data_IF_360314780680
#
_entry.id   IF_360314780680
#
_cell.length_a   1.000
_cell.length_b   1.000
_cell.length_c   1.000
_cell.angle_alpha   90.00
_cell.angle_beta   90.00
_cell.angle_gamma   90.00
#
_symmetry.space_group_name_H-M   'P 1'
#
loop_
_entity.id
_entity.type
_entity.pdbx_description
1 polymer ?
#
# COMPACT_ATOMS: atom_id res chain seq x y z
N UNK A 1 -12.85 -39.54 -0.31
CA UNK A 1 -11.81 -40.09 0.77
C UNK A 1 -12.68 -39.27 2.00
N UNK A 2 -12.92 -39.70 2.87
CA UNK A 2 -13.53 -39.27 4.42
C UNK A 2 -12.70 -38.99 5.47
N UNK A 3 -12.03 -38.01 5.58
CA UNK A 3 -11.37 -37.34 6.53
C UNK A 3 -12.23 -37.56 7.93
N UNK A 4 -11.17 -38.66 9.05
CA UNK A 4 -11.93 -38.89 9.99
C UNK A 4 -11.56 -38.20 10.69
N UNK A 5 -12.67 -37.60 11.47
CA UNK A 5 -12.80 -36.52 12.36
C UNK A 5 -12.30 -37.53 13.78
N UNK A 6 -11.21 -36.74 13.99
CA UNK A 6 -10.59 -36.84 16.14
C UNK A 6 -11.56 -36.50 17.12
N UNK A 7 -11.85 -37.08 18.09
CA UNK A 7 -12.54 -36.57 19.18
C UNK A 7 -12.22 -35.16 19.41
N UNK A 8 -12.96 -33.98 19.95
CA UNK A 8 -12.63 -33.00 20.45
C UNK A 8 -12.18 -33.14 21.31
N UNK A 9 -10.83 -32.55 21.25
CA UNK A 9 -10.07 -32.33 23.03
C UNK A 9 -10.27 -30.84 23.21
N UNK A 10 -10.79 -31.14 24.66
CA UNK A 10 -11.51 -29.62 25.32
C UNK A 10 -9.80 -29.46 25.94
N UNK A 11 -9.14 -28.65 25.34
CA UNK A 11 -8.01 -28.15 26.07
C UNK A 11 -8.09 -27.02 26.80
N UNK A 12 -8.63 -27.04 28.34
CA UNK A 12 -8.32 -26.31 29.20
C UNK A 12 -6.91 -25.79 29.17
N UNK A 13 -6.96 -24.54 28.34
CA UNK A 13 -5.59 -23.87 28.43
C UNK A 13 -6.66 -22.03 28.58
N UNK A 14 -5.82 -21.67 30.13
CA UNK A 14 -6.27 -20.77 31.18
C UNK A 14 -6.75 -19.71 30.10
N UNK A 15 -7.78 -19.49 30.50
CA UNK A 15 -9.09 -18.07 30.68
C UNK A 15 -9.22 -17.27 29.26
N UNK A 16 -9.38 -18.49 27.97
CA UNK A 16 -10.35 -17.75 26.59
C UNK A 16 -11.14 -18.76 26.53
N UNK A 17 -12.49 -18.77 26.48
CA UNK A 17 -13.58 -19.31 25.79
C UNK A 17 -13.77 -18.28 24.37
N UNK A 18 -13.42 -19.50 23.22
CA UNK A 18 -13.47 -18.62 22.04
C UNK A 18 -15.00 -19.19 21.87
N UNK A 19 -15.59 -18.19 21.37
CA UNK A 19 -17.59 -18.42 21.33
C UNK A 19 -17.55 -19.06 19.68
N UNK A 20 -16.89 -18.40 18.69
CA UNK A 20 -16.42 -19.24 17.87
C UNK A 20 -15.67 -20.08 17.57
N UNK A 21 -16.39 -21.62 16.76
CA UNK A 21 -15.86 -22.63 17.07
C UNK A 21 -14.73 -22.91 16.09
N UNK A 22 -13.65 -23.75 16.03
CA UNK A 22 -12.65 -24.33 15.88
C UNK A 22 -13.11 -24.08 14.31
N UNK A 23 -13.70 -24.77 13.97
CA UNK A 23 -13.69 -25.14 12.64
C UNK A 23 -14.17 -23.71 11.99
N UNK A 24 -15.17 -22.93 12.09
CA UNK A 24 -15.18 -21.62 12.23
C UNK A 24 -14.41 -20.28 12.04
N UNK A 25 -13.40 -20.40 13.12
CA UNK A 25 -12.26 -20.12 13.27
C UNK A 25 -10.96 -20.43 11.90
N UNK A 26 -11.06 -21.62 11.86
CA UNK A 26 -10.07 -22.48 10.47
C UNK A 26 -10.55 -22.07 9.24
N UNK A 27 -12.08 -21.67 9.30
CA UNK A 27 -12.78 -20.88 8.03
C UNK A 27 -12.29 -20.13 7.90
N UNK A 28 -12.27 -19.08 8.67
CA UNK A 28 -12.35 -17.50 8.81
C UNK A 28 -10.54 -17.60 8.34
N UNK A 29 -9.64 -18.11 8.81
CA UNK A 29 -8.21 -18.29 8.44
C UNK A 29 -8.01 -18.68 6.90
N UNK A 30 -8.97 -19.25 6.52
CA UNK A 30 -8.77 -20.26 5.10
C UNK A 30 -9.18 -19.07 4.29
N UNK A 31 -10.49 -18.25 4.50
CA UNK A 31 -10.77 -17.20 3.58
C UNK A 31 -9.51 -15.87 3.51
N UNK A 32 -8.88 -15.24 4.66
CA UNK A 32 -8.03 -14.38 4.95
C UNK A 32 -6.71 -15.26 3.89
N UNK A 33 -6.45 -16.16 3.99
CA UNK A 33 -5.05 -16.61 3.26
C UNK A 33 -5.98 -16.96 1.57
N UNK A 34 -6.55 -17.12 1.12
CA UNK A 34 -7.49 -16.99 -0.02
C UNK A 34 -7.24 -14.96 -0.81
N UNK A 35 -7.62 -14.30 0.06
CA UNK A 35 -8.10 -13.43 0.05
C UNK A 35 -6.29 -12.97 -0.21
N UNK A 36 -5.00 -12.70 0.72
CA UNK A 36 -3.45 -12.48 0.75
C UNK A 36 -3.20 -13.22 -0.76
N UNK A 37 -3.83 -13.85 -1.14
CA UNK A 37 -3.21 -14.70 -2.59
C UNK A 37 -3.44 -13.87 -3.47
N UNK A 38 -4.96 -13.35 -3.45
CA UNK A 38 -5.08 -12.63 -5.08
C UNK A 38 -3.94 -11.48 -5.53
N UNK A 39 -4.35 -11.17 -6.88
CA UNK A 39 -2.81 -10.92 -7.45
C UNK A 39 -0.91 -11.41 -7.11
N UNK A 40 -0.80 -12.40 -6.38
CA UNK A 40 0.43 -13.19 -5.71
C UNK A 40 0.74 -14.19 -5.95
N UNK A 41 -0.45 -14.68 -6.60
CA UNK A 41 0.20 -16.06 -7.52
C UNK A 41 0.98 -16.96 -7.78
N UNK A 42 1.90 -15.93 -8.58
CA UNK A 42 3.71 -16.28 -8.73
C UNK A 42 4.47 -15.74 -7.86
N UNK A 43 4.59 -15.31 -6.83
CA UNK A 43 5.64 -14.85 -5.69
C UNK A 43 5.95 -16.18 -5.38
N UNK A 44 7.81 -16.38 -5.60
CA UNK A 44 7.98 -17.70 -5.07
C UNK A 44 7.49 -17.85 -3.30
N UNK A 45 7.44 -17.03 -2.85
CA UNK A 45 6.42 -17.54 -1.14
C UNK A 45 5.53 -17.92 -0.89
N UNK A 46 4.29 -17.60 -2.19
CA UNK A 46 3.24 -17.68 -2.25
C UNK A 46 2.82 -18.97 -2.41
N UNK A 47 3.66 -19.62 -3.80
CA UNK A 47 3.89 -20.57 -4.53
C UNK A 47 4.38 -21.30 -3.16
N UNK A 48 5.61 -21.49 -2.64
CA UNK A 48 6.28 -22.37 -1.63
C UNK A 48 4.95 -22.45 -0.64
N UNK A 49 4.31 -21.97 -0.35
CA UNK A 49 3.16 -21.62 0.80
C UNK A 49 2.12 -22.71 0.51
N UNK A 50 1.71 -22.51 -1.08
CA UNK A 50 0.80 -23.33 -1.74
C UNK A 50 1.01 -24.76 -1.94
N UNK A 51 2.72 -25.31 -1.95
CA UNK A 51 2.49 -26.48 -2.37
C UNK A 51 2.23 -27.29 -0.98
N UNK A 52 2.49 -26.53 0.34
CA UNK A 52 1.62 -27.31 1.34
C UNK A 52 0.97 -26.43 2.21
N UNK A 53 -0.14 -25.93 1.33
CA UNK A 53 -0.67 -25.01 2.20
C UNK A 53 -1.41 -25.42 3.22
N UNK A 54 -2.30 -26.47 3.28
CA UNK A 54 -3.04 -27.18 4.29
C UNK A 54 -2.69 -27.35 5.84
N UNK A 55 -0.79 -28.01 5.80
CA UNK A 55 -0.23 -28.48 7.06
C UNK A 55 0.25 -27.10 7.20
N UNK A 56 1.00 -26.30 6.53
CA UNK A 56 1.23 -25.06 7.25
C UNK A 56 0.02 -24.28 7.59
N UNK A 57 -1.35 -23.90 7.47
CA UNK A 57 -2.24 -23.19 7.58
C UNK A 57 -2.40 -24.04 8.84
N UNK A 58 -3.07 -25.38 9.09
CA UNK A 58 -3.16 -26.10 10.34
C UNK A 58 -1.80 -25.63 11.33
N UNK A 59 -0.24 -25.46 11.11
CA UNK A 59 0.20 -25.18 11.78
C UNK A 59 0.21 -23.64 12.13
N UNK A 60 -0.25 -22.80 11.68
CA UNK A 60 -0.43 -21.01 11.96
C UNK A 60 -1.39 -21.15 12.44
N UNK A 61 -2.47 -22.24 12.31
CA UNK A 61 -3.61 -22.00 13.02
C UNK A 61 -3.35 -22.19 14.98
N UNK A 62 -2.77 -23.49 14.56
CA UNK A 62 -2.06 -24.05 16.20
C UNK A 62 -1.65 -22.97 16.62
N UNK A 63 -0.65 -22.30 16.23
CA UNK A 63 0.06 -21.07 16.76
C UNK A 63 -0.52 -19.66 16.97
N UNK A 64 -1.53 -19.43 16.26
CA UNK A 64 -2.23 -18.43 16.54
C UNK A 64 -3.25 -18.71 17.41
N UNK A 65 -3.83 -20.07 18.22
CA UNK A 65 -4.64 -20.53 19.06
C UNK A 65 -4.10 -20.32 20.04
N UNK A 66 -2.38 -20.92 20.37
CA UNK A 66 -1.82 -20.78 21.31
C UNK A 66 -0.90 -19.93 21.78
N UNK A 67 -0.91 -18.45 20.92
CA UNK A 67 -0.43 -17.40 20.66
C UNK A 67 1.05 -17.49 20.90
N UNK A 68 1.54 -18.35 20.35
CA UNK A 68 2.67 -18.58 20.24
C UNK A 68 3.20 -18.50 18.41
N UNK A 69 2.48 -17.81 17.81
CA UNK A 69 2.56 -17.09 16.17
C UNK A 69 3.52 -15.75 16.52
N UNK A 70 4.54 -15.92 15.41
CA UNK A 70 5.41 -14.86 15.62
C UNK A 70 5.63 -14.43 14.20
N UNK A 71 5.83 -13.23 13.80
CA UNK A 71 6.05 -12.79 12.78
C UNK A 71 7.69 -12.72 12.03
N UNK A 72 7.78 -13.45 11.99
CA UNK A 72 9.35 -14.55 10.88
C UNK A 72 9.75 -14.24 9.75
N UNK A 73 10.99 -14.07 9.14
CA UNK A 73 11.52 -14.59 7.85
C UNK A 73 10.78 -13.27 6.85
N UNK A 74 11.25 -12.20 7.66
CA UNK A 74 11.80 -10.88 6.70
C UNK A 74 12.52 -11.01 6.00
N UNK A 75 12.01 -10.04 4.84
CA UNK A 75 13.58 -9.73 3.64
C UNK A 75 13.41 -8.85 3.01
N UNK A 76 14.50 -8.07 2.94
CA UNK A 76 14.33 -6.41 2.55
C UNK A 76 15.39 -6.39 1.56
N UNK A 77 14.69 -5.59 0.63
CA UNK A 77 14.81 -5.00 -1.01
C UNK A 77 14.64 -3.58 -1.39
N UNK A 78 15.48 -3.24 -2.00
CA UNK A 78 15.57 -1.99 -2.72
C UNK A 78 14.68 -1.60 -3.80
N UNK A 79 14.01 -0.45 -4.06
CA UNK A 79 13.05 -0.48 -5.00
C UNK A 79 13.71 0.95 -5.56
N UNK A 80 13.51 0.70 -6.70
CA UNK A 80 14.60 2.52 -7.77
C UNK A 80 13.11 2.82 -8.27
N UNK A 81 12.10 3.19 -8.27
CA UNK A 81 10.90 3.41 -9.01
C UNK A 81 9.71 3.97 -8.25
N UNK A 82 8.85 4.72 -7.78
CA UNK A 82 9.38 5.80 -8.49
C UNK A 82 10.96 6.76 -8.09
N UNK A 83 11.05 6.28 -6.75
CA UNK A 83 12.36 6.80 -6.06
C UNK A 83 13.13 5.60 -5.56
N UNK A 84 14.25 5.66 -4.80
CA UNK A 84 14.62 4.70 -3.81
C UNK A 84 13.95 4.52 -3.01
N UNK A 85 13.56 3.26 -2.64
CA UNK A 85 12.87 3.02 -1.13
C UNK A 85 13.33 1.54 -0.33
N UNK A 86 13.63 1.49 0.45
CA UNK A 86 13.87 0.80 1.61
C UNK A 86 12.65 -0.21 1.35
N UNK A 87 12.04 -1.63 1.29
CA UNK A 87 11.06 -2.59 1.48
C UNK A 87 11.37 -3.48 2.26
N UNK A 88 10.49 -3.63 3.06
CA UNK A 88 10.35 -5.24 3.75
C UNK A 88 9.64 -5.57 3.84
N UNK A 89 9.22 -7.03 3.95
CA UNK A 89 8.45 -8.04 3.14
C UNK A 89 8.52 -9.11 4.35
N UNK A 90 7.57 -9.53 4.53
CA UNK A 90 7.33 -10.88 5.45
C UNK A 90 7.31 -12.23 4.79
N UNK A 91 7.17 -13.24 5.26
CA UNK A 91 6.62 -14.48 4.96
C UNK A 91 5.34 -14.43 4.39
N UNK A 92 4.37 -15.54 3.60
CA UNK A 92 3.35 -15.59 3.20
C UNK A 92 2.53 -15.84 4.82
N UNK A 93 2.85 -16.18 5.45
CA UNK A 93 2.23 -16.27 6.86
C UNK A 93 2.18 -15.10 7.77
N UNK A 94 3.20 -14.38 7.29
CA UNK A 94 3.14 -13.05 8.05
C UNK A 94 2.64 -12.16 7.77
N UNK A 95 1.89 -11.94 6.23
CA UNK A 95 1.52 -11.81 5.58
C UNK A 95 -0.05 -11.95 6.18
N UNK A 96 -0.72 -13.22 5.72
CA UNK A 96 -1.89 -13.67 6.98
C UNK A 96 -2.43 -13.13 7.37
N UNK A 97 -1.52 -13.16 8.39
CA UNK A 97 -1.61 -12.49 9.90
C UNK A 97 -1.52 -10.66 9.65
N UNK A 98 -1.20 -10.20 8.40
CA UNK A 98 -1.25 -8.93 8.64
C UNK A 98 -2.84 -8.24 7.62
N UNK A 99 -3.07 -9.24 6.60
CA UNK A 99 -4.38 -9.44 6.50
C UNK A 99 -5.93 -9.67 7.57
N UNK A 100 -5.22 -10.61 8.43
CA UNK A 100 -6.53 -11.20 9.54
C UNK A 100 -6.40 -9.71 10.39
N UNK A 101 -5.60 -8.90 10.75
CA UNK A 101 -5.59 -7.77 11.84
C UNK A 101 -6.65 -6.70 10.53
N UNK A 102 -6.12 -6.59 9.72
CA UNK A 102 -6.26 -5.62 8.78
C UNK A 102 -7.78 -5.72 7.81
N UNK A 103 -8.05 -6.82 7.63
CA UNK A 103 -9.59 -7.01 6.82
C UNK A 103 -10.51 -6.85 8.05
N UNK A 104 -10.40 -7.54 9.10
CA UNK A 104 -11.61 -7.91 10.37
C UNK A 104 -11.58 -6.39 10.65
N UNK A 105 -11.20 -5.59 10.96
CA UNK A 105 -10.82 -4.01 11.39
C UNK A 105 -11.55 -2.93 10.32
N UNK A 106 -11.22 -3.43 9.87
CA UNK A 106 -11.01 -2.51 7.88
C UNK A 106 -12.51 -1.76 7.92
N UNK A 107 -13.87 -2.44 8.34
CA UNK A 107 -15.06 -1.54 8.27
C UNK A 107 -15.25 -0.50 9.25
N UNK A 108 -14.53 -0.89 10.49
CA UNK A 108 -14.23 0.16 11.58
C UNK A 108 -13.04 0.92 11.43
N UNK A 109 -11.94 0.47 11.13
CA UNK A 109 -11.44 1.52 10.64
C UNK A 109 -12.19 2.93 9.78
N UNK A 110 -12.81 2.69 8.29
CA UNK A 110 -13.12 2.90 7.65
C UNK A 110 -14.35 3.96 7.94
N UNK A 111 -14.71 3.64 9.04
CA UNK A 111 -15.99 4.81 10.15
C UNK A 111 -15.23 5.07 10.96
N UNK A 112 -13.95 5.32 11.37
CA UNK A 112 -12.85 5.88 12.09
C UNK A 112 -11.75 6.87 11.40
N UNK A 113 -11.27 6.75 10.21
CA UNK A 113 -10.61 7.73 9.46
C UNK A 113 -11.49 8.75 8.89
N UNK A 114 -11.24 9.70 9.28
CA UNK A 114 -11.74 11.23 8.24
C UNK A 114 -12.01 11.07 7.36
N UNK A 115 -13.39 11.61 7.06
CA UNK A 115 -13.32 11.73 5.42
C UNK A 115 -12.40 12.37 4.58
N UNK A 116 -11.30 12.74 4.90
CA UNK A 116 -9.99 13.54 3.92
C UNK A 116 -9.23 12.77 4.15
N UNK A 117 -9.03 11.72 4.48
CA UNK A 117 -8.19 11.16 4.61
C UNK A 117 -8.16 10.01 3.31
N UNK A 118 -7.01 9.77 2.59
CA UNK A 118 -7.45 9.09 1.41
C UNK A 118 -6.53 7.26 1.22
N UNK A 119 -5.45 7.51 2.25
CA UNK A 119 -4.58 6.45 1.57
C UNK A 119 -5.28 4.80 2.01
N UNK A 120 -4.88 4.17 1.56
CA UNK A 120 -4.98 2.83 1.68
C UNK A 120 -6.97 2.43 2.38
N UNK A 121 -7.82 3.22 1.49
CA UNK A 121 -9.06 2.75 1.87
C UNK A 121 -10.05 2.43 0.76
N UNK A 122 -11.05 1.98 0.79
CA UNK A 122 -11.65 1.89 -0.43
C UNK A 122 -12.54 3.21 -0.86
N UNK A 123 -12.57 3.05 -2.51
CA UNK A 123 -12.94 4.38 -3.18
C UNK A 123 -11.87 5.30 -3.18
N UNK A 124 -11.30 5.52 -1.99
CA UNK A 124 -10.24 6.64 -1.77
C UNK A 124 -8.75 6.03 -2.55
N UNK A 125 -8.16 6.80 -2.67
CA UNK A 125 -6.65 6.78 -3.95
C UNK A 125 -6.23 8.54 -4.40
N UNK A 126 -5.10 8.05 -4.57
CA UNK A 126 -4.48 9.26 -5.21
C UNK A 126 -5.30 10.32 -6.01
N UNK A 127 -6.33 9.62 -7.10
CA UNK A 127 -7.29 10.41 -7.91
C UNK A 127 -8.62 11.20 -7.08
N UNK A 128 -8.80 10.54 -5.77
CA UNK A 128 -9.72 10.73 -5.25
C UNK A 128 -9.62 12.07 -4.30
N UNK A 129 -8.50 12.09 -4.02
CA UNK A 129 -7.45 12.82 -3.45
C UNK A 129 -7.31 14.24 -4.08
N UNK A 130 -6.93 13.86 -5.16
CA UNK A 130 -6.62 15.08 -5.95
C UNK A 130 -8.33 16.10 -6.47
N UNK A 131 -9.27 15.20 -6.86
CA UNK A 131 -10.48 15.53 -6.72
C UNK A 131 -10.89 16.34 -5.78
N UNK A 132 -10.62 15.65 -4.59
CA UNK A 132 -10.67 16.94 -3.21
C UNK A 132 -10.71 18.13 -3.09
N UNK A 133 -8.69 18.29 -3.73
CA UNK A 133 -8.36 19.40 -3.59
C UNK A 133 -9.18 20.46 -4.52
N UNK A 134 -9.43 20.14 -5.54
CA UNK A 134 -10.11 20.74 -7.03
C UNK A 134 -11.37 21.31 -6.29
N UNK A 135 -12.17 20.40 -5.73
CA UNK A 135 -13.35 20.89 -4.96
C UNK A 135 -13.57 21.75 -3.60
N UNK A 136 -12.43 21.58 -2.76
CA UNK A 136 -11.83 22.45 -1.88
C UNK A 136 -11.52 23.59 -2.60
N UNK A 137 -10.62 23.73 -3.72
CA UNK A 137 -10.18 25.55 -4.52
C UNK A 137 -11.64 25.79 -5.03
N UNK A 138 -12.56 24.57 -5.10
CA UNK A 138 -14.08 25.49 -6.07
C UNK A 138 -14.53 26.26 -5.35
N UNK A 139 -14.82 25.49 -4.00
CA UNK A 139 -15.69 25.86 -2.91
C UNK A 139 -15.12 26.98 -2.42
N UNK A 140 -13.51 27.27 -1.91
CA UNK A 140 -13.01 28.38 -0.90
C UNK A 140 -12.83 29.22 -2.07
N UNK A 141 -12.93 29.79 -3.73
CA UNK A 141 -13.11 30.42 -4.08
C UNK A 141 -14.60 30.39 -4.72
N UNK A 142 -15.92 30.27 -4.07
CA UNK A 142 -16.33 30.37 -4.93
C UNK A 142 -16.54 30.17 -6.11
N UNK A 143 -16.60 29.22 -7.17
CA UNK A 143 -16.29 28.62 -8.13
C UNK A 143 -14.96 29.43 -8.80
N UNK A 144 -13.68 29.80 -8.30
CA UNK A 144 -12.89 30.07 -9.29
C UNK A 144 -12.69 31.56 -9.19
N UNK A 145 -13.38 32.40 -8.50
CA UNK A 145 -13.79 33.65 -8.89
C UNK A 145 -13.22 34.66 -7.76
N UNK A 146 -12.87 34.16 -6.23
CA UNK A 146 -12.17 34.78 -5.28
C UNK A 146 -10.61 34.21 -4.97
N UNK A 147 -10.10 34.88 -4.16
CA UNK A 147 -8.63 34.67 -3.98
C UNK A 147 -8.37 33.89 -3.02
N UNK A 148 -7.59 32.48 -3.00
CA UNK A 148 -7.22 31.70 -1.81
C UNK A 148 -5.70 31.18 -2.00
N UNK A 149 -5.55 30.98 -0.83
CA UNK A 149 -3.96 30.60 -0.66
C UNK A 149 -3.90 28.44 -0.34
N UNK A 150 -2.87 28.25 -0.94
CA UNK A 150 -2.84 26.54 -0.80
C UNK A 150 -1.57 26.26 0.04
N UNK A 151 -1.80 25.73 1.01
CA UNK A 151 -0.36 25.51 2.02
C UNK A 151 -0.15 23.98 1.72
N UNK A 152 1.10 23.75 1.27
CA UNK A 152 1.47 22.51 1.46
C UNK A 152 2.32 21.64 1.98
N UNK A 153 1.89 20.48 3.09
CA UNK A 153 3.43 19.78 3.75
C UNK A 153 3.21 18.72 3.41
N UNK A 154 5.07 17.88 4.04
CA UNK A 154 5.34 16.52 3.90
C UNK A 154 5.99 16.00 4.94
N UNK A 155 5.31 14.79 5.23
CA UNK A 155 5.90 14.28 6.39
C UNK A 155 7.98 13.93 5.91
N UNK A 156 8.60 14.33 7.07
CA UNK A 156 9.97 13.55 6.63
C UNK A 156 9.98 12.29 7.52
N UNK A 157 10.09 11.49 6.37
CA UNK A 157 10.13 10.40 6.73
C UNK A 157 9.39 9.30 7.56
N UNK A 158 8.53 9.50 6.90
CA UNK A 158 6.98 9.23 7.88
C UNK A 158 7.05 7.47 8.62
N UNK A 159 7.30 6.74 7.42
CA UNK A 159 7.19 5.46 8.32
C UNK A 159 8.53 5.35 9.10
N UNK A 160 9.62 5.19 8.51
CA UNK A 160 11.06 5.17 9.41
C UNK A 160 11.08 5.99 10.65
N UNK A 161 10.46 6.56 10.76
CA UNK A 161 10.21 7.54 12.43
C UNK A 161 9.01 7.05 13.17
N UNK A 162 8.21 6.99 12.60
CA UNK A 162 6.59 6.54 13.43
C UNK A 162 7.08 5.34 14.35
N UNK A 163 6.28 5.81 15.69
CA UNK A 163 6.55 4.90 16.83
C UNK A 163 5.70 4.00 16.95
N UNK A 164 6.29 2.39 16.87
CA UNK A 164 5.59 1.65 17.20
C UNK A 164 4.22 1.16 17.99
N UNK A 165 5.14 2.06 19.27
CA UNK A 165 3.95 2.05 20.34
C UNK A 165 2.82 2.86 19.78
N UNK A 166 3.43 4.16 19.34
CA UNK A 166 1.70 5.35 19.00
C UNK A 166 0.57 4.39 18.04
N UNK A 167 1.05 3.79 16.94
CA UNK A 167 0.75 3.12 16.02
C UNK A 167 -0.70 1.65 16.66
N UNK A 168 -0.07 0.98 17.74
CA UNK A 168 -0.60 0.03 18.63
C UNK A 168 -1.60 1.21 19.60
N UNK A 169 -1.44 1.95 20.23
CA UNK A 169 -2.31 2.89 20.36
C UNK A 169 -3.32 3.18 19.64
N UNK A 170 -3.07 3.25 18.39
CA UNK A 170 -4.44 3.54 17.42
C UNK A 170 -5.20 2.73 17.58
N UNK A 171 -4.80 1.38 16.97
CA UNK A 171 -5.57 0.09 16.67
C UNK A 171 -6.07 -0.13 17.84
N UNK A 172 -5.42 0.03 18.76
CA UNK A 172 -6.18 -0.75 20.13
C UNK A 172 -7.52 0.52 20.26
N UNK A 173 -7.41 1.57 20.07
CA UNK A 173 -8.33 2.71 19.99
C UNK A 173 -9.68 2.09 19.75
N UNK A 174 -9.27 1.46 18.34
CA UNK A 174 -10.26 1.11 17.35
C UNK A 174 -10.91 0.28 17.64
N UNK A 175 -10.09 -0.93 18.10
CA UNK A 175 -10.73 -2.08 18.74
C UNK A 175 -11.36 -1.88 20.18
N UNK A 176 -10.86 -1.30 21.11
CA UNK A 176 -12.29 -0.84 22.03
C UNK A 176 -13.11 -0.04 22.01
N UNK A 177 -13.05 1.12 21.46
CA UNK A 177 -14.37 1.50 20.68
C UNK A 177 -15.47 0.91 20.07
N UNK A 178 -15.12 0.01 19.18
CA UNK A 178 -16.24 -1.01 18.44
C UNK A 178 -15.89 -2.31 19.50
N UNK A 179 -15.47 -2.28 20.37
CA UNK A 179 -15.44 -3.76 20.51
C UNK A 179 -16.90 -4.42 20.63
N UNK A 180 -18.09 -4.22 21.15
CA UNK A 180 -19.03 -4.90 21.13
C UNK A 180 -19.42 -5.62 19.79
N UNK A 181 -19.50 -4.35 18.94
CA UNK A 181 -20.01 -4.53 17.44
C UNK A 181 -18.05 -6.12 16.83
N UNK A 182 -17.61 -5.49 16.98
CA UNK A 182 -16.50 -6.96 16.69
C UNK A 182 -16.68 -8.15 17.50
N UNK A 183 -17.12 -8.02 18.61
CA UNK A 183 -17.48 -9.19 19.09
C UNK A 183 -19.04 -9.72 19.19
N UNK A 184 -20.07 -8.99 18.74
CA UNK A 184 -21.11 -9.65 17.73
C UNK A 184 -20.86 -10.30 16.98
N UNK A 185 -19.85 -9.64 15.75
CA UNK A 185 -19.89 -10.20 14.55
C UNK A 185 -18.77 -11.59 14.61
N UNK A 186 -17.42 -11.31 15.50
CA UNK A 186 -16.88 -12.42 14.79
C UNK A 186 -16.92 -13.13 16.89
N UNK A 187 -17.10 -13.24 17.45
CA UNK A 187 -17.17 -13.46 19.17
C UNK A 187 -16.49 -12.80 19.89
N UNK A 188 -16.90 -12.98 21.14
CA UNK A 188 -16.06 -12.37 22.49
C UNK A 188 -14.47 -11.99 22.33
N UNK A 189 -14.25 -12.91 22.29
CA UNK A 189 -12.53 -13.10 22.18
C UNK A 189 -11.86 -12.37 21.57
N UNK A 190 -12.63 -12.22 20.23
CA UNK A 190 -12.10 -11.54 19.08
C UNK A 190 -11.27 -10.16 19.41
N UNK A 191 -12.40 -9.51 19.81
CA UNK A 191 -11.27 -8.10 19.86
C UNK A 191 -9.50 -8.69 21.14
N UNK A 192 -9.55 -8.91 21.85
CA UNK A 192 -8.66 -9.29 22.56
C UNK A 192 -7.31 -10.01 21.64
N UNK A 193 -8.01 -11.13 21.08
CA UNK A 193 -7.08 -11.81 19.68
C UNK A 193 -6.30 -10.46 19.03
N UNK A 194 -7.30 -9.77 18.22
CA UNK A 194 -6.99 -8.98 17.33
C UNK A 194 -5.62 -7.66 17.76
N UNK A 195 -6.43 -7.34 18.89
CA UNK A 195 -5.07 -6.60 19.81
C UNK A 195 -4.02 -7.45 20.01
N UNK A 196 -3.69 -8.67 20.69
CA UNK A 196 -2.99 -9.65 20.42
C UNK A 196 -2.03 -9.23 19.18
N UNK A 197 -2.39 -9.92 18.11
CA UNK A 197 -2.49 -9.76 17.09
C UNK A 197 -1.54 -8.89 16.41
N UNK A 198 -2.03 -7.71 16.07
CA UNK A 198 -1.76 -5.81 16.08
C UNK A 198 -0.47 -6.07 16.76
N UNK A 199 -0.08 -6.26 18.43
CA UNK A 199 1.20 -5.87 18.50
C UNK A 199 2.21 -6.61 18.12
N UNK A 200 1.83 -7.79 17.98
CA UNK A 200 2.73 -8.86 17.21
C UNK A 200 2.80 -8.49 16.02
N UNK A 201 2.54 -7.83 15.19
CA UNK A 201 2.52 -7.35 13.72
C UNK A 201 3.48 -6.09 13.81
N UNK A 202 2.63 -5.19 14.91
CA UNK A 202 3.22 -3.71 14.80
C UNK A 202 4.73 -3.36 15.15
N UNK A 203 4.89 -4.68 16.28
CA UNK A 203 6.33 -4.48 17.28
C UNK A 203 7.19 -5.64 16.49
N UNK A 204 7.01 -6.06 15.67
CA UNK A 204 7.98 -7.18 14.30
C UNK A 204 9.05 -6.46 14.22
N UNK A 205 10.64 -6.86 14.72
CA UNK A 205 11.60 -6.16 13.76
C UNK A 205 12.09 -6.69 12.56
N UNK A 206 10.76 -5.97 11.70
CA UNK A 206 11.52 -5.81 10.67
C UNK A 206 13.13 -6.31 9.84
N UNK A 207 14.18 -4.93 10.70
CA UNK A 207 15.31 -5.20 9.91
C UNK A 207 15.81 -6.34 10.81
N UNK A 208 15.35 -7.39 12.51
CA UNK A 208 16.56 -8.20 12.66
C UNK A 208 16.14 -9.58 11.57
N UNK A 209 17.57 -9.80 11.60
CA UNK A 209 17.90 -11.34 11.29
C UNK A 209 16.69 -11.29 9.68
N UNK A 210 16.55 -9.81 9.19
CA UNK A 210 16.21 -10.37 7.58
C UNK A 210 17.12 -10.68 6.72
N UNK A 211 16.53 -11.35 6.00
CA UNK A 211 17.12 -11.82 4.67
C UNK A 211 17.65 -10.56 3.79
N UNK A 212 18.31 -10.09 2.80
CA UNK A 212 18.71 -9.01 2.36
C UNK A 212 18.66 -9.35 0.42
N UNK A 213 17.84 -9.41 -0.09
CA UNK A 213 17.60 -9.34 -1.42
C UNK A 213 18.60 -8.29 -2.48
N UNK A 214 18.18 -7.23 -2.04
CA UNK A 214 19.38 -6.51 -2.48
C UNK A 214 21.29 -6.43 -2.13
N UNK A 215 21.90 -6.35 -3.05
CA UNK A 215 23.48 -6.25 -2.13
C UNK A 215 23.46 -5.05 -1.50
N UNK A 216 24.24 -5.36 -0.27
CA UNK A 216 24.55 -4.22 1.22
C UNK A 216 24.82 -2.94 0.29
N UNK A 217 25.89 -2.88 -0.71
CA UNK A 217 26.74 -1.72 -1.38
C UNK A 217 25.30 -0.50 -1.66
N UNK A 218 24.40 -1.30 -2.58
CA UNK A 218 23.48 0.00 -2.69
C UNK A 218 22.28 -0.13 -1.94
N UNK A 219 22.89 0.05 -0.84
CA UNK A 219 21.66 0.66 0.20
C UNK A 219 22.17 1.90 0.71
N UNK A 220 24.26 1.64 1.16
CA UNK A 220 24.74 3.53 1.39
C UNK A 220 24.69 3.85 0.19
N UNK A 221 24.76 3.98 -0.91
CA UNK A 221 24.20 4.54 -2.29
C UNK A 221 23.01 5.25 -2.12
N UNK A 222 22.27 4.40 -1.71
CA UNK A 222 20.59 5.11 -2.36
C UNK A 222 20.09 5.39 -1.25
N UNK A 223 19.98 4.66 -0.35
CA UNK A 223 19.10 5.13 1.44
C UNK A 223 19.98 6.29 2.44
N UNK A 224 19.37 7.04 3.03
CA UNK A 224 19.95 7.79 3.82
C UNK A 224 19.52 7.14 4.93
N UNK A 225 21.08 7.05 5.55
CA UNK A 225 20.98 6.84 7.34
C UNK A 225 19.40 7.13 7.99
N UNK A 226 19.11 8.20 8.15
CA UNK A 226 18.17 8.78 8.64
C UNK A 226 16.70 7.71 7.99
N UNK A 227 16.84 7.48 6.92
CA UNK A 227 15.19 6.75 6.31
C UNK A 227 15.58 4.95 6.34
N UNK A 228 16.53 4.42 6.86
CA UNK A 228 16.46 3.37 7.16
C UNK A 228 16.41 2.69 7.84
N UNK A 229 15.10 1.74 8.00
CA UNK A 229 14.85 1.07 9.56
C UNK A 229 15.69 0.17 9.89
N UNK A 230 17.21 -0.44 9.17
CA UNK A 230 18.37 -0.70 9.65
C UNK A 230 19.12 0.36 10.92
N UNK A 231 19.12 1.47 10.95
CA UNK A 231 19.70 2.85 11.61
C UNK A 231 18.60 3.27 12.71
N UNK A 232 17.58 2.15 13.16
CA UNK A 232 16.45 2.89 14.31
C UNK A 232 16.46 1.83 15.17
N UNK A 233 16.54 2.48 16.36
CA UNK A 233 16.69 1.78 17.32
C UNK A 233 15.07 0.90 17.43
N UNK A 234 14.86 -0.04 18.54
CA UNK A 234 13.34 -0.81 18.40
C UNK A 234 12.61 -0.33 19.02
N UNK A 235 11.50 -0.40 17.85
CA UNK A 235 10.05 0.15 18.09
C UNK A 235 9.95 1.70 17.82
N UNK A 236 11.10 1.78 16.90
CA UNK A 236 11.48 3.46 15.66
C UNK A 236 11.10 2.58 14.15
N UNK A 237 10.00 3.73 13.74
CA UNK A 237 9.86 3.00 12.75
C UNK A 237 9.04 1.61 12.09
N UNK A 238 8.41 1.78 11.16
CA UNK A 238 7.62 0.87 10.60
C UNK A 238 7.75 0.24 9.02
N UNK A 239 7.76 -0.70 9.36
CA UNK A 239 8.46 -1.61 8.00
C UNK A 239 7.50 -0.73 6.23
N UNK A 240 8.02 -0.11 5.49
CA UNK A 240 7.44 -0.32 4.44
C UNK A 240 7.17 -1.45 3.37
N UNK A 241 5.90 -1.70 3.08
CA UNK A 241 5.60 -3.14 2.21
C UNK A 241 4.59 -3.81 3.09
N UNK A 242 4.11 -3.58 4.19
CA UNK A 242 3.41 -4.35 5.23
C UNK A 242 1.97 -3.97 5.12
N UNK A 243 0.97 -4.24 5.57
CA UNK A 243 -0.49 -3.87 5.13
C UNK A 243 -1.05 -3.21 6.74
N UNK A 244 -0.51 -3.35 7.50
CA UNK A 244 -0.91 -3.21 8.63
C UNK A 244 0.10 -2.08 9.16
N UNK A 245 1.26 -1.66 8.82
CA UNK A 245 2.18 -0.50 8.70
C UNK A 245 1.13 0.40 7.58
N UNK A 246 0.77 0.53 6.41
CA UNK A 246 0.07 0.92 5.31
C UNK A 246 -1.39 1.68 5.73
N UNK A 247 -2.23 0.72 7.21
CA UNK A 247 -3.70 0.72 7.45
C UNK A 247 -3.13 1.90 8.52
N UNK A 248 -2.09 1.24 9.96
CA UNK A 248 -2.07 2.02 10.63
C UNK A 248 -1.36 3.56 10.34
N UNK A 249 -0.73 4.12 9.34
CA UNK A 249 -0.42 5.25 9.28
C UNK A 249 -1.49 6.38 8.78
N UNK A 250 -2.37 5.46 8.20
CA UNK A 250 -3.76 6.66 8.26
C UNK A 250 -4.26 6.84 9.52
N UNK A 251 -4.51 5.91 10.55
CA UNK A 251 -4.76 6.17 11.82
C UNK A 251 -3.98 6.97 12.62
N UNK A 252 -2.54 6.75 12.64
CA UNK A 252 -1.53 7.67 13.14
C UNK A 252 -1.60 8.91 13.03
N UNK A 253 -2.10 9.72 12.13
CA UNK A 253 -2.31 11.08 11.96
C UNK A 253 -3.77 11.66 11.83
N UNK A 254 -4.34 10.49 12.50
CA UNK A 254 -5.89 10.89 11.49
C UNK A 254 -6.68 12.03 12.98
N UNK A 255 -5.98 12.02 14.11
CA UNK A 255 -6.37 12.66 15.26
C UNK A 255 -6.41 14.70 15.20
N UNK A 256 -5.13 14.35 13.82
CA UNK A 256 -4.58 15.59 13.24
C UNK A 256 -5.30 16.26 12.10
N UNK A 257 -5.87 15.54 11.52
CA UNK A 257 -6.75 15.48 10.23
C UNK A 257 -8.09 15.95 10.53
N UNK A 258 -8.35 15.13 11.87
CA UNK A 258 -9.71 15.90 12.62
C UNK A 258 -9.32 17.11 12.96
N UNK A 259 -8.94 17.49 13.44
CA UNK A 259 -7.95 18.93 14.77
C UNK A 259 -8.23 20.17 12.86
N UNK A 260 -7.49 19.70 12.43
CA UNK A 260 -7.38 20.53 11.18
C UNK A 260 -8.75 20.80 10.36
N UNK A 261 -9.88 19.64 10.49
CA UNK A 261 -11.02 20.48 9.79
C UNK A 261 -11.97 20.10 10.56
N UNK A 262 -12.37 19.58 11.47
CA UNK A 262 -13.48 19.80 12.68
C UNK A 262 -13.20 20.85 13.29
N UNK A 263 -12.21 21.08 14.37
CA UNK A 263 -12.13 22.10 15.48
C UNK A 263 -11.58 23.29 14.57
N UNK A 264 -10.48 23.23 13.84
CA UNK A 264 -10.02 24.35 13.08
C UNK A 264 -10.80 24.76 12.16
N UNK A 265 -11.59 24.22 11.27
CA UNK A 265 -12.62 24.56 10.09
C UNK A 265 -11.59 24.94 8.80
N UNK A 266 -10.41 24.14 8.70
CA UNK A 266 -9.22 24.33 7.49
C UNK A 266 -9.57 22.99 6.73
N UNK A 267 -10.22 23.21 5.33
CA UNK A 267 -9.86 22.27 4.32
C UNK A 267 -8.30 21.77 4.32
N UNK A 268 -8.79 20.61 4.62
CA UNK A 268 -7.26 19.84 4.66
C UNK A 268 -7.48 18.49 4.45
N UNK A 269 -6.69 18.05 2.92
CA UNK A 269 -7.26 16.98 2.28
C UNK A 269 -5.25 16.37 2.79
N UNK A 270 -5.26 14.90 3.42
CA UNK A 270 -4.53 13.99 3.26
C UNK A 270 -4.08 12.62 2.41
N UNK A 271 -3.04 12.66 2.30
CA UNK A 271 -2.42 11.28 1.31
C UNK A 271 -1.12 10.71 1.72
N UNK A 272 -0.88 9.98 2.75
CA UNK A 272 0.27 9.39 3.54
C UNK A 272 0.96 10.39 4.10
N UNK A 273 2.10 10.71 3.86
CA UNK A 273 3.07 11.55 3.81
C UNK A 273 2.63 13.36 3.54
N UNK A 274 1.99 13.20 2.46
CA UNK A 274 1.38 14.90 1.81
C UNK A 274 -0.23 15.10 2.33
N UNK A 275 -0.09 16.43 2.53
CA UNK A 275 -1.38 17.10 3.05
C UNK A 275 -1.16 18.07 1.98
N UNK A 276 -2.06 18.87 2.26
CA UNK A 276 -2.86 20.32 1.53
C UNK A 276 -3.87 20.88 2.42
N UNK A 277 -3.73 22.03 3.04
CA UNK A 277 -4.59 22.89 3.28
C UNK A 277 -5.20 23.93 2.02
N UNK A 278 -6.20 24.35 1.97
CA UNK A 278 -7.18 25.21 1.33
C UNK A 278 -7.77 26.23 1.97
N UNK A 279 -7.43 27.69 1.69
CA UNK A 279 -8.12 28.57 2.57
C UNK A 279 -8.34 29.83 1.94
N UNK A 280 -9.48 30.12 2.17
CA UNK A 280 -9.80 31.81 1.56
C UNK A 280 -8.72 32.62 2.23
N UNK A 281 -8.68 33.92 1.32
CA UNK A 281 -7.35 34.54 1.60
C UNK A 281 -7.18 35.59 3.12
N UNK A 282 -8.43 35.38 3.48
CA UNK A 282 -8.86 36.34 4.94
C UNK A 282 -8.28 35.19 6.26
N UNK A 283 -8.54 34.12 5.56
CA UNK A 283 -8.48 32.55 7.06
C UNK A 283 -6.78 32.40 6.77
N UNK A 284 -6.04 32.99 5.84
CA UNK A 284 -4.73 32.44 5.57
C UNK A 284 -3.75 32.75 6.77
N UNK A 285 -3.39 33.40 7.48
CA UNK A 285 -2.76 34.52 8.48
C UNK A 285 -3.32 33.10 9.74
N UNK A 286 -4.73 32.67 10.16
CA UNK A 286 -4.89 32.09 10.84
C UNK A 286 -3.93 30.81 10.78
N UNK A 287 -4.75 30.04 9.57
CA UNK A 287 -3.98 28.58 9.09
C UNK A 287 -2.60 28.54 9.24
N UNK A 288 -1.66 29.57 8.69
CA UNK A 288 -0.37 29.78 8.75
C UNK A 288 -0.25 29.76 10.90
N UNK A 289 -0.54 30.26 11.69
CA UNK A 289 -0.54 30.16 13.47
C UNK A 289 -0.87 28.78 13.81
N UNK A 290 -1.76 28.06 13.24
CA UNK A 290 -1.88 26.54 13.62
C UNK A 290 -0.73 25.70 13.16
N UNK A 291 0.64 25.85 12.45
CA UNK A 291 1.72 25.21 11.75
C UNK A 291 2.58 24.92 12.83
N UNK A 292 2.88 25.87 13.55
CA UNK A 292 3.65 25.50 15.15
C UNK A 292 3.07 24.41 15.74
N UNK A 293 1.68 24.30 16.58
CA UNK A 293 0.77 23.35 17.03
C UNK A 293 1.14 22.24 16.13
N UNK A 294 0.24 21.94 14.64
CA UNK A 294 0.76 21.22 13.97
C UNK A 294 2.06 20.66 14.09
N UNK A 295 3.15 21.22 14.41
CA UNK A 295 4.63 20.41 14.26
C UNK A 295 4.71 20.08 15.96
N UNK A 296 4.11 20.33 16.57
CA UNK A 296 4.45 19.87 17.88
C UNK A 296 3.25 18.59 18.37
N UNK A 297 2.42 18.78 17.84
CA UNK A 297 1.56 17.63 18.04
C UNK A 297 1.65 15.96 16.84
N UNK A 298 2.17 16.70 15.99
CA UNK A 298 3.21 15.31 15.03
C UNK A 298 4.67 14.80 15.56
N UNK A 299 5.04 16.04 16.48
CA UNK A 299 6.50 15.54 17.38
C UNK A 299 6.26 14.64 18.26
N UNK A 300 5.02 15.29 19.22
CA UNK A 300 4.94 13.94 20.16
C UNK A 300 4.53 12.32 19.34
N UNK A 301 4.56 12.46 18.43
CA UNK A 301 4.14 11.07 17.81
C UNK A 301 5.90 10.43 17.47
N UNK A 302 6.47 11.40 17.41
CA UNK A 302 8.39 11.27 16.57
C UNK A 302 8.49 11.27 15.05
N UNK A 303 6.92 12.10 14.61
CA UNK A 303 6.91 12.61 13.03
C UNK A 303 7.43 14.18 13.00
N UNK A 304 7.77 14.22 11.73
CA UNK A 304 8.31 15.94 11.88
C UNK A 304 7.78 16.56 10.19
N UNK A 305 7.24 17.61 10.09
CA UNK A 305 6.95 18.41 8.80
C UNK A 305 8.58 18.66 7.77
N UNK A 306 8.65 18.47 7.09
CA UNK A 306 9.57 18.58 6.13
C UNK A 306 9.55 19.86 5.65
N UNK A 307 10.44 20.79 6.38
CA UNK A 307 10.53 22.12 5.77
C UNK A 307 11.56 22.29 4.35
N UNK A 308 11.71 21.49 3.67
CA UNK A 308 12.25 21.60 2.30
C UNK A 308 11.17 21.34 1.71
N UNK A 309 9.99 21.00 1.91
CA UNK A 309 8.79 20.49 1.32
C UNK A 309 7.55 20.95 1.42
N UNK A 310 7.43 22.41 2.40
CA UNK A 310 6.42 22.95 2.79
C UNK A 310 5.97 24.32 1.98
N UNK A 311 5.37 24.49 1.14
CA UNK A 311 5.11 25.72 0.56
C UNK A 311 3.80 26.28 0.76
N UNK A 312 3.71 28.07 0.90
CA UNK A 312 2.56 28.32 0.52
C UNK A 312 2.67 29.54 -0.53
N UNK A 313 0.93 29.57 -1.18
CA UNK A 313 1.18 30.61 -2.25
C UNK A 313 -0.35 30.00 -2.68
N UNK A 314 -0.44 31.79 -3.41
CA UNK A 314 -1.95 31.75 -4.29
C UNK A 314 -1.89 30.43 -4.98
N UNK A 315 -3.58 30.41 -4.64
CA UNK A 315 -4.10 28.82 -5.69
C UNK A 315 -3.99 28.86 -7.04
N UNK A 316 -3.99 30.40 -7.27
CA UNK A 316 -3.62 30.48 -9.21
C UNK A 316 -2.39 29.73 -9.74
N UNK A 317 -1.34 30.36 -8.70
CA UNK A 317 -0.07 29.72 -9.07
C UNK A 317 -0.12 27.92 -9.50
N UNK A 318 -0.94 27.10 -9.09
CA UNK A 318 -1.46 26.19 -9.39
C UNK A 318 -0.56 24.84 -8.18
N UNK A 319 -1.19 23.83 -8.20
CA UNK A 319 -0.37 23.06 -7.00
C UNK A 319 0.32 21.95 -7.54
N UNK A 320 1.62 21.36 -7.06
CA UNK A 320 1.74 20.19 -7.53
C UNK A 320 1.41 19.08 -6.10
N UNK A 321 0.75 17.66 -6.54
CA UNK A 321 0.23 17.29 -5.71
C UNK A 321 -0.21 15.82 -6.18
N UNK A 322 0.11 14.69 -5.33
CA UNK A 322 0.51 13.38 -5.91
C UNK A 322 1.06 13.16 -7.65
N UNK A 323 2.03 13.65 -8.24
CA UNK A 323 2.45 13.98 -9.42
C UNK A 323 1.44 14.27 -10.03
N UNK A 324 0.89 15.28 -9.85
CA UNK A 324 -0.09 16.36 -10.52
C UNK A 324 -0.17 17.78 -10.46
N UNK A 325 0.05 18.27 -11.66
CA UNK A 325 -0.28 20.01 -11.15
C UNK A 325 -1.51 19.92 -11.43
N UNK A 326 -2.02 20.83 -10.22
CA UNK A 326 -3.34 21.30 -10.28
C UNK A 326 -3.53 22.62 -10.81
N UNK A 327 -4.01 23.05 -11.87
CA UNK A 327 -3.95 24.61 -12.19
C UNK A 327 -5.46 25.10 -11.96
N UNK A 328 -5.14 26.07 -12.11
CA UNK A 328 -7.34 26.69 -11.98
C UNK A 328 -8.21 26.37 -13.21
N UNK A 329 -8.05 25.54 -14.34
CA UNK A 329 -8.65 25.25 -15.16
C UNK A 329 -8.00 23.74 -15.80
N UNK A 330 -7.00 23.39 -15.63
CA UNK A 330 -6.34 22.09 -15.83
C UNK A 330 -5.29 21.07 -15.11
N UNK A 331 -5.59 19.73 -14.96
CA UNK A 331 -4.90 18.90 -14.66
C UNK A 331 -3.85 18.41 -15.54
N UNK A 332 -2.67 18.90 -15.25
CA UNK A 332 -1.49 18.18 -15.71
C UNK A 332 -0.58 16.81 -15.25
N UNK A 333 -0.22 15.85 -15.84
CA UNK A 333 0.70 14.66 -15.12
C UNK A 333 1.96 15.52 -14.84
N UNK A 334 2.66 16.24 -14.06
CA UNK A 334 4.14 16.62 -13.60
C UNK A 334 4.86 15.73 -15.12
N UNK A 335 5.99 16.65 -15.16
CA UNK A 335 7.50 16.77 -16.46
C UNK A 335 7.43 15.43 -15.82
N UNK A 336 8.32 15.37 -14.84
CA UNK A 336 9.35 14.32 -14.48
C UNK A 336 8.75 13.08 -14.49
N UNK A 337 7.53 12.88 -14.17
CA UNK A 337 6.36 11.30 -14.28
C UNK A 337 6.65 11.24 -15.78
N UNK A 338 5.87 12.45 -16.57
CA UNK A 338 5.65 12.05 -18.28
C UNK A 338 7.11 11.74 -18.80
N UNK A 339 8.24 12.73 -18.88
CA UNK A 339 9.54 12.52 -19.26
C UNK A 339 10.13 10.63 -18.94
N UNK A 340 9.86 10.18 -17.42
CA UNK A 340 10.18 9.19 -17.23
C UNK A 340 8.95 7.79 -17.95
N UNK A 341 7.99 7.78 -18.34
CA UNK A 341 7.20 7.46 -19.39
C UNK A 341 7.94 7.25 -20.55
N UNK A 342 8.34 8.37 -20.96
CA UNK A 342 9.15 8.81 -22.76
C UNK A 342 10.56 7.39 -22.37
N UNK A 343 10.92 7.73 -21.51
CA UNK A 343 12.75 7.02 -21.17
C UNK A 343 12.38 5.75 -21.09
N UNK A 344 11.57 4.81 -20.20
CA UNK A 344 10.95 3.66 -19.71
C UNK A 344 10.16 3.16 -21.08
N UNK A 345 9.49 3.65 -22.02
CA UNK A 345 9.46 3.24 -23.64
C UNK A 345 10.31 2.98 -24.11
N UNK A 346 11.59 3.90 -24.16
CA UNK A 346 12.70 3.86 -24.98
C UNK A 346 13.71 2.55 -24.65
N UNK A 347 13.60 2.18 -22.90
CA UNK A 347 14.64 1.45 -22.45
C UNK A 347 14.11 0.15 -23.07
N UNK A 348 12.47 -0.09 -23.39
CA UNK A 348 11.77 -1.33 -23.61
C UNK A 348 12.24 -1.29 -25.41
N UNK A 349 12.19 -0.58 -26.01
CA UNK A 349 12.62 -0.87 -27.23
C UNK A 349 13.44 -1.00 -27.38
N UNK A 350 14.34 -0.70 -27.04
CA UNK A 350 16.33 -1.34 -26.84
C UNK A 350 16.23 -2.86 -26.29
N UNK A 351 15.26 -3.30 -26.20
CA UNK A 351 15.45 -5.05 -25.43
C UNK A 351 15.30 -5.65 -26.84
N UNK A 352 16.17 -6.36 -27.28
CA UNK A 352 16.75 -7.54 -27.94
C UNK A 352 15.15 -8.66 -28.27
N UNK A 353 15.05 -9.19 -26.82
CA UNK A 353 14.05 -10.73 -26.87
C UNK A 353 12.84 -9.87 -26.27
N UNK A 354 12.40 -8.83 -27.19
CA UNK A 354 10.71 -8.61 -26.47
C UNK A 354 10.22 -9.36 -25.93
N UNK A 355 9.73 -10.29 -26.88
CA UNK A 355 8.99 -11.68 -26.55
C UNK A 355 8.50 -11.79 -24.88
N UNK A 356 9.48 -12.01 -24.21
CA UNK A 356 9.86 -12.14 -22.62
C UNK A 356 9.28 -10.68 -21.97
N UNK A 357 9.22 -9.81 -22.38
CA UNK A 357 8.70 -8.44 -21.80
C UNK A 357 7.29 -8.04 -22.15
N UNK A 358 6.53 -8.72 -22.91
CA UNK A 358 5.38 -8.22 -23.60
C UNK A 358 4.48 -7.79 -22.65
N UNK A 359 4.09 -8.58 -22.03
CA UNK A 359 3.03 -8.30 -20.62
C UNK A 359 3.42 -7.43 -19.50
N UNK A 360 4.97 -7.43 -19.43
CA UNK A 360 5.48 -6.29 -18.72
C UNK A 360 5.37 -4.56 -19.41
N UNK A 361 6.27 -4.80 -20.44
CA UNK A 361 5.97 -3.48 -21.21
C UNK A 361 4.19 -3.03 -21.60
N UNK A 362 3.35 -3.93 -21.85
CA UNK A 362 2.13 -3.73 -21.62
C UNK A 362 1.57 -2.65 -20.97
N UNK A 363 1.39 -3.57 -19.40
CA UNK A 363 1.30 -3.44 -17.92
C UNK A 363 1.95 -1.74 -17.57
N UNK A 364 3.80 -1.53 -17.96
CA UNK A 364 4.12 -0.37 -17.72
C UNK A 364 3.43 1.18 -18.93
N UNK A 365 2.90 0.49 -19.95
CA UNK A 365 2.48 1.73 -21.01
C UNK A 365 1.26 2.00 -20.43
N UNK A 366 0.03 0.98 -20.34
CA UNK A 366 -0.98 1.39 -19.32
C UNK A 366 -1.31 1.94 -18.17
N UNK A 367 -0.28 1.65 -17.49
CA UNK A 367 -0.20 2.23 -16.24
C UNK A 367 -0.19 3.47 -16.65
N UNK A 368 0.99 4.23 -17.38
CA UNK A 368 1.04 5.86 -17.48
C UNK A 368 0.01 6.68 -18.30
N UNK A 369 -0.39 5.85 -19.61
CA UNK A 369 -1.52 6.17 -20.35
C UNK A 369 -2.75 6.33 -19.29
N UNK A 370 -3.28 5.35 -18.70
CA UNK A 370 -4.27 5.42 -17.31
C UNK A 370 -4.03 6.74 -16.80
N UNK A 371 -2.73 7.67 -16.15
CA UNK A 371 -2.65 8.20 -15.41
C UNK A 371 -2.65 9.71 -16.09
N UNK A 372 -2.43 9.86 -17.44
CA UNK A 372 -2.74 10.77 -18.57
C UNK A 372 -4.05 10.75 -19.20
N UNK A 373 -4.90 9.48 -18.74
CA UNK A 373 -6.47 9.86 -18.81
C UNK A 373 -7.11 10.67 -18.07
N UNK A 374 -6.77 10.16 -17.00
CA UNK A 374 -7.33 10.96 -15.62
C UNK A 374 -6.82 12.56 -15.72
N UNK A 375 -6.53 13.01 -16.30
CA UNK A 375 -5.92 14.19 -16.75
C UNK A 375 -6.72 14.89 -18.05
N UNK A 376 -7.26 14.38 -18.59
CA UNK A 376 -7.32 14.76 -20.25
C UNK A 376 -6.30 14.89 -21.06
N UNK A 377 -5.25 14.22 -20.95
CA UNK A 377 -3.90 14.72 -21.17
C UNK A 377 -3.84 14.07 -22.98
N UNK A 378 -4.93 13.92 -23.99
CA UNK A 378 -5.09 13.25 -24.48
C UNK A 378 -3.72 13.65 -25.80
N UNK A 379 -2.84 14.71 -26.09
CA UNK A 379 -1.88 14.75 -26.67
C UNK A 379 -0.52 14.08 -26.27
N UNK A 380 -0.61 14.28 -25.07
CA UNK A 380 0.69 13.19 -24.32
C UNK A 380 0.76 11.66 -24.42
N UNK A 381 -0.76 11.27 -24.60
CA UNK A 381 -1.31 9.96 -24.76
C UNK A 381 -0.35 9.27 -26.52
N UNK A 382 -0.78 10.27 -27.45
CA UNK A 382 -0.70 9.86 -28.85
C UNK A 382 0.85 10.06 -28.55
N UNK A 383 1.79 11.18 -28.08
CA UNK A 383 2.81 11.32 -27.90
C UNK A 383 4.01 9.85 -27.12
N UNK A 384 3.44 9.34 -26.50
CA UNK A 384 4.10 8.12 -25.49
C UNK A 384 3.51 6.63 -26.76
N UNK A 385 2.28 7.01 -27.11
CA UNK A 385 1.82 5.55 -28.32
C UNK A 385 3.05 5.92 -29.80
N UNK A 386 2.97 7.01 -29.97
CA UNK A 386 4.02 7.04 -31.64
C UNK A 386 5.56 7.00 -31.08
N UNK A 387 5.98 6.70 -29.44
CA UNK A 387 7.19 6.44 -29.03
C UNK A 387 7.73 4.62 -29.20
N UNK A 388 6.79 3.90 -29.17
CA UNK A 388 6.51 2.79 -29.22
C UNK A 388 7.31 2.17 -30.60
N UNK A 389 8.05 1.39 -30.36
CA UNK A 389 9.16 0.71 -31.69
C UNK A 389 7.60 -0.09 -32.41
N UNK A 390 8.02 -0.06 -33.55
CA UNK A 390 6.88 -0.92 -34.56
C UNK A 390 6.42 -1.90 -34.35
N UNK A 391 7.79 -2.88 -33.58
CA UNK A 391 8.10 -4.36 -33.37
C UNK A 391 7.22 -4.90 -32.59
N UNK A 392 7.03 -4.30 -31.18
CA UNK A 392 5.68 -4.61 -30.24
C UNK A 392 4.46 -4.41 -31.28
N UNK A 393 4.48 -3.71 -32.09
CA UNK A 393 2.75 -3.82 -32.88
C UNK A 393 2.92 -5.40 -33.60
N UNK A 394 3.32 -6.27 -33.33
CA UNK A 394 3.56 -7.37 -33.97
C UNK A 394 2.34 -8.60 -32.94
N UNK A 395 2.45 -7.95 -31.56
CA UNK A 395 1.87 -8.88 -30.69
C UNK A 395 1.10 -8.08 -29.79
N UNK A 396 0.44 -6.96 -30.09
CA UNK A 396 0.09 -5.85 -28.90
C UNK A 396 -0.81 -5.11 -30.47
N UNK A 397 -1.88 -4.63 -29.96
CA UNK A 397 -2.75 -3.32 -30.80
C UNK A 397 -2.85 -2.34 -30.04
N UNK A 398 -3.16 -1.14 -30.50
CA UNK A 398 -3.67 -0.15 -29.60
C UNK A 398 -5.62 0.15 -29.65
N UNK A 399 -5.95 0.22 -28.81
CA UNK A 399 -7.34 0.11 -28.77
C UNK A 399 -7.73 1.71 -28.37
N UNK A 400 -8.02 2.07 -29.42
CA UNK A 400 -8.57 3.71 -29.54
C UNK A 400 -9.77 4.43 -28.22
N UNK A 401 -10.28 3.23 -28.04
CA UNK A 401 -11.42 3.66 -27.40
C UNK A 401 -10.96 3.71 -25.60
N UNK A 402 -10.29 2.68 -25.59
CA UNK A 402 -9.45 3.01 -24.11
C UNK A 402 -8.60 3.45 -23.83
N UNK A 403 -8.02 3.89 -25.19
CA UNK A 403 -6.83 4.89 -25.07
C UNK A 403 -5.65 3.82 -24.27
N UNK A 404 -5.25 2.38 -24.59
CA UNK A 404 -4.50 1.52 -23.86
C UNK A 404 -3.89 0.79 -25.11
N UNK A 405 -2.92 -0.01 -24.65
CA UNK A 405 -2.22 -1.42 -25.30
C UNK A 405 -3.17 -2.72 -24.73
N UNK A 406 -3.65 -3.07 -25.72
CA UNK A 406 -4.40 -4.99 -25.25
C UNK A 406 -3.75 -5.84 -26.34
N UNK A 407 -3.55 -7.05 -25.64
CA UNK A 407 -3.30 -8.26 -26.38
C UNK A 407 -3.49 -8.30 -27.85
N UNK A 408 -3.07 -8.63 -29.27
CA UNK A 408 -3.74 -9.72 -30.28
C UNK A 408 -4.32 -11.18 -30.01
N UNK A 409 -5.43 -11.08 -30.06
CA UNK A 409 -5.98 -12.16 -29.92
C UNK A 409 -5.22 -13.59 -30.23
N UNK A 410 -4.42 -13.93 -31.22
CA UNK A 410 -3.56 -14.95 -31.17
C UNK A 410 -2.28 -14.71 -30.64
N UNK A 411 -1.84 -13.57 -29.85
CA UNK A 411 -0.88 -13.91 -28.79
C UNK A 411 -1.01 -14.11 -27.55
N UNK A 412 -2.77 -13.92 -26.89
CA UNK A 412 -3.46 -14.05 -25.40
C UNK A 412 -3.36 -15.52 -26.49
N UNK A 413 -3.60 -16.32 -27.02
CA UNK A 413 -3.64 -17.90 -27.14
C UNK A 413 -2.53 -18.61 -26.85
N UNK A 414 -1.55 -18.36 -27.57
CA UNK A 414 -0.19 -18.91 -27.85
C UNK A 414 0.26 -18.19 -26.03
N UNK A 415 -0.01 -17.69 -25.47
CA UNK A 415 0.46 -17.61 -24.19
C UNK A 415 -0.35 -18.46 -23.19
N UNK A 416 -1.33 -18.31 -23.39
CA UNK A 416 -2.14 -19.59 -22.37
C UNK A 416 -1.59 -20.63 -23.08
N UNK A 417 -1.23 -21.45 -23.96
CA UNK A 417 -0.51 -22.66 -24.84
C UNK A 417 0.85 -22.71 -23.84
N UNK A 418 1.62 -21.33 -24.12
CA UNK A 418 2.78 -21.74 -23.70
C UNK A 418 2.84 -21.71 -22.05
N UNK A 419 2.10 -20.82 -21.51
CA UNK A 419 2.10 -20.98 -19.74
C UNK A 419 1.24 -22.68 -19.57
N UNK A 420 0.91 -23.20 -20.49
CA UNK A 420 0.50 -24.76 -20.14
C UNK A 420 1.50 -25.81 -20.28
N UNK A 421 2.20 -25.73 -21.12
CA UNK A 421 3.04 -26.22 -21.53
C UNK A 421 4.68 -25.79 -21.09
N UNK A 422 5.11 -24.87 -20.60
CA UNK A 422 6.08 -24.52 -19.76
C UNK A 422 5.80 -24.80 -18.36
N UNK A 423 4.29 -24.97 -17.66
CA UNK A 423 4.16 -25.72 -16.59
C UNK A 423 4.76 -27.61 -16.94
N UNK A 424 4.25 -27.94 -17.91
CA UNK A 424 4.59 -29.36 -17.83
C UNK A 424 6.31 -29.51 -18.21
N UNK A 425 6.65 -28.27 -19.31
CA UNK A 425 8.26 -28.63 -19.16
C UNK A 425 9.11 -28.80 -17.84
N UNK A 426 9.03 -27.42 -16.91
CA UNK A 426 9.28 -27.76 -15.79
C UNK A 426 8.87 -29.16 -14.71
N UNK A 427 7.71 -29.80 -14.97
CA UNK A 427 7.53 -30.80 -14.02
C UNK A 427 8.50 -31.97 -14.81
N UNK A 428 8.74 -31.73 -16.06
CA UNK A 428 9.64 -33.02 -16.49
C UNK A 428 10.76 -33.24 -16.20
N UNK A 429 11.57 -31.86 -16.30
CA UNK A 429 12.77 -31.54 -16.00
C UNK A 429 13.30 -32.01 -14.41
N UNK A 430 12.52 -31.49 -13.53
CA UNK A 430 12.17 -31.97 -11.92
C UNK A 430 12.41 -33.46 -11.96
N UNK A 431 11.50 -34.23 -12.78
CA UNK A 431 12.07 -35.41 -12.82
C UNK A 431 12.67 -36.59 -13.27
N UNK A 432 13.48 -35.79 -13.99
CA UNK A 432 14.87 -36.23 -14.04
C UNK A 432 15.75 -36.37 -13.51
N UNK A 433 15.80 -34.81 -12.98
CA UNK A 433 16.79 -34.61 -11.37
C UNK A 433 17.00 -35.54 -10.26
N UNK A 434 15.49 -36.13 -10.06
CA UNK A 434 15.18 -37.27 -9.16
C UNK A 434 15.40 -38.54 -9.92
N UNK A 435 16.03 -38.87 -10.38
CA UNK A 435 16.31 -40.31 -11.20
C UNK A 435 18.33 -40.13 -11.01
N UNK A 436 18.89 -38.96 -10.77
CA UNK A 436 20.38 -39.04 -11.49
C UNK A 436 21.40 -39.24 -10.14
N UNK A 437 20.57 -38.85 -8.59
CA UNK A 437 20.97 -39.57 -7.37
C UNK A 437 20.53 -40.64 -6.95
#
# INVERSE_FOLDING_TARGET
MRIACRPSRIYYIHNFIWIMTEEQAFDLLTRVMYETRKNKRYGGDSVAFEWCWSRKLVRMFDALMTKEFRVDNNYAFLTSYPKWREIFATSFEGRIADHLVCDLLRPYIELELHPRTFNNRVDKGSQAAINQVIEDIAEVTNGYHDDARVIKWDLKGFFPNAWCSHMEICFNEVIEKYRQDIAAEYGDDIPGFLRWLAMICIHCNASNNCELRTPQGLWADHIEPEKSLFSKEPGIGVPIGRLTSQTGMGLYINDDVRWLNDDCGIHTTVFMDDGVMVVPEWQHEYALSLIPELRKRLEAKGVRLNDKKFYDQPWRNGLEFLGTHINPWRLHLNDKTYNRAIERIREFNAIEDKYRFIEKFKATVNSYTGLLKNRTEYRRICVLRDAIAPEWWEWLEWDNRRQCIVSKPDYSFCMLLNRKYNLKLKQHDKSRNHRAH
#
